data_IF_358582589263
#
_entry.id   IF_358582589263
#
_cell.length_a   1.000
_cell.length_b   1.000
_cell.length_c   1.000
_cell.angle_alpha   90.00
_cell.angle_beta   90.00
_cell.angle_gamma   90.00
#
_symmetry.space_group_name_H-M   'P 1'
#
loop_
_entity.id
_entity.type
_entity.pdbx_description
1 polymer ?
#
# COMPACT_ATOMS: atom_id res chain seq x y z
N UNK A 1 -7.85 -9.79 28.75
CA UNK A 1 -6.79 -9.55 29.09
C UNK A 1 -6.17 -9.42 30.54
N UNK A 2 -7.25 -9.15 31.59
CA UNK A 2 -6.56 -9.11 32.94
C UNK A 2 -6.31 -10.67 33.79
N UNK A 3 -7.04 -11.66 32.56
CA UNK A 3 -6.90 -13.39 32.89
C UNK A 3 -6.05 -13.93 32.78
N UNK A 4 -5.25 -13.10 31.71
CA UNK A 4 -4.25 -14.09 30.58
C UNK A 4 -3.05 -13.44 31.79
N UNK A 5 -2.94 -12.23 32.44
CA UNK A 5 -2.00 -11.61 33.34
C UNK A 5 -1.94 -12.60 34.75
N UNK A 6 -2.92 -12.81 35.11
CA UNK A 6 -3.30 -13.61 36.22
C UNK A 6 -2.57 -15.24 36.20
N UNK A 7 -2.87 -15.81 35.09
CA UNK A 7 -2.45 -17.00 34.72
C UNK A 7 -1.00 -16.94 34.63
N UNK A 8 -0.30 -15.96 33.66
CA UNK A 8 1.40 -15.74 33.73
C UNK A 8 1.79 -15.71 35.09
N UNK A 9 1.13 -14.53 35.94
CA UNK A 9 1.76 -14.50 37.07
C UNK A 9 1.61 -15.85 38.45
N UNK A 10 0.44 -16.95 38.39
CA UNK A 10 0.71 -18.46 38.83
C UNK A 10 1.52 -19.48 38.29
N UNK A 11 1.64 -19.38 36.83
CA UNK A 11 2.94 -20.03 36.03
C UNK A 11 4.25 -19.43 36.67
N UNK A 12 4.40 -17.91 36.68
CA UNK A 12 5.80 -17.48 36.48
C UNK A 12 6.13 -17.65 38.39
N UNK A 13 5.59 -17.77 39.40
CA UNK A 13 5.84 -18.52 40.44
C UNK A 13 5.92 -19.53 40.97
N UNK A 14 5.44 -20.43 40.44
CA UNK A 14 5.49 -22.39 40.67
C UNK A 14 6.36 -22.76 39.81
N UNK A 15 7.15 -22.48 38.84
CA UNK A 15 8.61 -22.22 38.14
C UNK A 15 9.36 -22.36 39.15
N UNK A 16 10.40 -21.62 39.74
CA UNK A 16 11.34 -21.44 40.48
C UNK A 16 11.33 -22.49 41.51
N UNK A 17 10.24 -22.90 42.03
CA UNK A 17 9.88 -24.10 43.29
C UNK A 17 10.80 -25.35 42.57
N UNK A 18 10.35 -26.08 41.64
CA UNK A 18 10.37 -26.98 40.83
C UNK A 18 11.95 -27.33 40.82
N UNK A 19 12.70 -26.30 40.69
CA UNK A 19 14.24 -26.52 39.93
C UNK A 19 15.22 -26.30 41.25
N UNK A 20 14.67 -25.80 42.51
CA UNK A 20 15.64 -26.69 43.48
C UNK A 20 16.01 -28.11 44.33
N UNK A 21 17.04 -28.04 43.76
CA UNK A 21 17.99 -29.68 43.92
C UNK A 21 17.28 -30.02 45.24
N UNK A 22 16.78 -31.17 45.39
CA UNK A 22 16.08 -31.68 47.11
C UNK A 22 16.82 -33.44 46.71
N UNK A 23 17.86 -33.43 47.01
CA UNK A 23 17.98 -35.00 47.10
C UNK A 23 17.86 -35.78 48.36
N UNK A 24 16.45 -36.20 48.50
CA UNK A 24 16.20 -37.08 49.39
C UNK A 24 14.95 -38.29 49.26
N UNK A 25 15.26 -39.46 49.71
CA UNK A 25 14.73 -40.65 48.86
C UNK A 25 14.03 -40.61 50.49
N UNK A 26 12.29 -40.85 50.30
CA UNK A 26 11.08 -41.66 51.13
C UNK A 26 10.31 -40.19 51.44
N UNK A 27 9.60 -40.03 50.31
CA UNK A 27 7.72 -39.87 50.97
C UNK A 27 6.94 -39.89 49.31
N UNK A 28 6.76 -40.29 48.43
CA UNK A 28 6.41 -40.43 47.35
C UNK A 28 4.88 -40.74 47.17
N UNK A 29 4.17 -39.83 48.13
CA UNK A 29 2.67 -40.01 48.42
C UNK A 29 1.79 -38.59 48.11
N UNK A 30 2.74 -37.45 47.80
CA UNK A 30 1.87 -36.14 47.67
C UNK A 30 2.24 -35.60 46.37
N UNK A 31 3.14 -35.44 45.38
CA UNK A 31 3.20 -34.94 44.27
C UNK A 31 2.32 -35.35 42.64
N UNK A 32 1.14 -36.40 43.16
CA UNK A 32 0.25 -37.17 41.93
C UNK A 32 -1.00 -36.35 41.71
N UNK A 33 -1.57 -35.71 42.93
CA UNK A 33 -2.76 -34.67 43.01
C UNK A 33 -2.50 -33.24 42.39
N UNK A 34 -1.45 -33.46 42.35
CA UNK A 34 -1.30 -31.35 41.65
C UNK A 34 -1.41 -31.38 40.43
N UNK A 35 -0.35 -32.96 39.68
CA UNK A 35 -0.43 -32.79 38.31
C UNK A 35 -1.50 -33.21 37.70
N UNK A 36 -2.36 -34.19 38.02
CA UNK A 36 -4.24 -34.38 38.11
C UNK A 36 -4.46 -33.40 37.86
N UNK A 37 -4.64 -31.90 38.88
CA UNK A 37 -5.45 -31.26 39.42
C UNK A 37 -5.03 -29.98 38.04
N UNK A 38 -3.77 -29.65 37.48
CA UNK A 38 -3.46 -29.09 36.71
C UNK A 38 -3.63 -29.20 34.91
N UNK A 39 -4.09 -30.69 35.10
CA UNK A 39 -4.24 -31.31 33.89
C UNK A 39 -5.74 -31.00 33.72
N UNK A 40 -6.40 -30.89 34.63
CA UNK A 40 -8.45 -31.15 34.62
C UNK A 40 -8.34 -29.21 34.63
N UNK A 41 -7.63 -28.82 34.92
CA UNK A 41 -7.83 -26.82 34.65
C UNK A 41 -7.77 -26.41 33.70
N UNK A 42 -6.90 -27.73 32.69
CA UNK A 42 -6.36 -26.44 31.52
C UNK A 42 -7.17 -27.41 30.77
N UNK A 43 -7.66 -28.90 31.35
CA UNK A 43 -8.72 -29.14 29.73
C UNK A 43 -10.11 -28.36 30.21
N UNK A 44 -10.52 -27.59 31.90
CA UNK A 44 -11.67 -26.86 31.81
C UNK A 44 -11.47 -26.06 31.29
N UNK A 45 -9.93 -25.01 31.23
CA UNK A 45 -10.23 -24.09 30.36
C UNK A 45 -10.46 -24.27 28.77
N UNK A 46 -9.56 -24.98 28.10
CA UNK A 46 -9.41 -24.90 26.89
C UNK A 46 -11.00 -25.55 26.22
N UNK A 47 -11.95 -26.26 26.92
CA UNK A 47 -13.09 -27.02 26.49
C UNK A 47 -14.23 -25.38 26.68
N UNK A 48 -14.05 -24.69 27.76
CA UNK A 48 -15.01 -23.28 28.26
C UNK A 48 -14.29 -22.38 26.74
N UNK A 49 -12.99 -22.10 26.20
CA UNK A 49 -12.37 -21.31 25.79
C UNK A 49 -13.09 -21.79 24.02
N UNK A 50 -12.82 -23.26 23.95
CA UNK A 50 -13.79 -24.02 22.55
C UNK A 50 -15.23 -23.22 22.30
N UNK A 51 -15.87 -23.78 23.88
CA UNK A 51 -17.22 -22.98 23.79
C UNK A 51 -17.94 -21.68 23.63
N UNK A 52 -16.90 -20.65 23.95
CA UNK A 52 -16.94 -19.71 23.79
C UNK A 52 -16.73 -18.99 22.29
N UNK A 53 -15.79 -19.44 21.80
CA UNK A 53 -15.63 -19.97 20.28
C UNK A 53 -17.21 -20.09 19.31
N UNK A 54 -17.62 -21.01 19.66
CA UNK A 54 -18.45 -21.53 18.97
C UNK A 54 -19.77 -21.02 19.19
N UNK A 55 -20.09 -20.44 20.62
CA UNK A 55 -21.23 -19.42 20.53
C UNK A 55 -20.94 -18.14 19.66
N UNK A 56 -19.89 -17.76 19.64
CA UNK A 56 -19.15 -16.14 18.82
C UNK A 56 -20.03 -16.61 17.40
N UNK A 57 -19.13 -17.84 16.91
CA UNK A 57 -19.26 -18.46 15.56
C UNK A 57 -20.99 -18.38 15.00
N UNK A 58 -21.62 -19.02 15.99
CA UNK A 58 -23.22 -19.72 16.25
C UNK A 58 -24.05 -18.27 15.73
N UNK A 59 -23.63 -16.90 17.00
CA UNK A 59 -24.40 -15.78 16.96
C UNK A 59 -24.17 -15.17 15.23
N UNK A 60 -22.61 -15.25 15.02
CA UNK A 60 -22.45 -14.70 13.48
C UNK A 60 -23.56 -15.31 12.48
N UNK A 61 -23.01 -16.84 12.37
CA UNK A 61 -24.38 -16.84 11.71
C UNK A 61 -25.74 -16.67 11.70
N UNK A 62 -25.85 -16.35 12.51
CA UNK A 62 -27.90 -16.28 13.14
C UNK A 62 -28.05 -14.87 12.41
N UNK A 63 -26.80 -13.70 12.65
CA UNK A 63 -27.05 -12.60 12.31
C UNK A 63 -26.82 -12.62 10.86
N UNK A 64 -26.14 -13.37 10.10
CA UNK A 64 -26.39 -13.33 8.68
C UNK A 64 -27.75 -13.76 7.73
N UNK A 65 -28.09 -15.17 8.51
CA UNK A 65 -29.67 -15.27 8.31
C UNK A 65 -30.74 -14.45 8.22
N UNK A 66 -30.64 -13.54 9.50
CA UNK A 66 -31.49 -12.87 9.54
C UNK A 66 -31.76 -11.45 8.62
N UNK A 67 -30.42 -11.73 7.78
CA UNK A 67 -30.05 -10.51 6.59
C UNK A 67 -30.65 -10.99 4.98
N UNK A 68 -30.73 -12.47 5.27
CA UNK A 68 -32.08 -13.31 4.32
C UNK A 68 -33.34 -12.84 4.17
N UNK A 69 -34.02 -12.08 5.20
CA UNK A 69 -35.61 -12.24 5.17
C UNK A 69 -36.19 -10.53 5.19
N UNK A 70 -35.50 -9.37 4.59
CA UNK A 70 -36.57 -8.27 4.08
C UNK A 70 -36.46 -8.40 2.36
N UNK A 71 -37.13 -8.63 1.82
CA UNK A 71 -36.97 -8.13 0.61
C UNK A 71 -38.05 -6.97 0.43
N UNK A 72 -38.04 -5.78 -0.62
CA UNK A 72 -38.77 -5.14 -0.26
C UNK A 72 -38.80 -3.81 0.70
N UNK A 73 -38.08 -3.07 0.98
CA UNK A 73 -38.31 -1.65 0.53
C UNK A 73 -36.86 -1.30 1.04
N UNK A 74 -36.24 -0.59 0.19
CA UNK A 74 -35.23 0.66 0.18
C UNK A 74 -33.68 0.75 0.43
N UNK A 75 -32.88 -0.27 0.87
CA UNK A 75 -31.98 0.05 1.70
C UNK A 75 -30.57 -0.11 1.25
N UNK A 76 -30.10 0.45 -0.57
CA UNK A 76 -28.85 -0.02 -0.92
C UNK A 76 -27.81 0.45 -0.01
N UNK A 77 -28.30 1.06 1.46
CA UNK A 77 -26.86 1.49 2.25
C UNK A 77 -27.03 0.30 3.02
N UNK A 78 -27.02 -0.83 2.95
CA UNK A 78 -27.24 -2.24 3.97
C UNK A 78 -25.97 -3.12 3.09
N UNK A 79 -26.28 -2.83 1.73
CA UNK A 79 -25.55 -3.77 0.94
C UNK A 79 -23.66 -2.94 0.89
N UNK A 80 -23.94 -1.85 0.76
CA UNK A 80 -22.30 -1.12 0.73
C UNK A 80 -21.44 -1.28 1.51
N UNK A 81 -22.23 -1.50 3.07
CA UNK A 81 -21.41 -2.20 4.60
C UNK A 81 -20.84 -3.11 3.92
N UNK A 82 -21.96 -4.09 3.92
CA UNK A 82 -21.56 -5.58 3.73
C UNK A 82 -20.27 -5.62 2.35
N UNK A 83 -20.54 -5.11 1.40
CA UNK A 83 -19.54 -5.28 0.43
C UNK A 83 -18.17 -4.63 0.75
N UNK A 84 -18.28 -3.75 1.74
CA UNK A 84 -17.05 -3.01 2.30
C UNK A 84 -16.18 -4.01 3.21
N UNK A 85 -16.92 -4.42 4.15
CA UNK A 85 -16.49 -5.27 5.04
C UNK A 85 -16.10 -6.65 4.59
N UNK A 86 -16.60 -7.36 3.25
CA UNK A 86 -16.01 -8.39 2.21
C UNK A 86 -14.72 -7.92 1.67
N UNK A 87 -14.67 -7.11 1.13
CA UNK A 87 -13.27 -6.57 0.63
C UNK A 87 -12.84 -6.13 1.96
N UNK A 88 -12.95 -5.13 2.69
CA UNK A 88 -11.92 -5.46 3.93
C UNK A 88 -11.24 -6.77 4.07
N UNK A 89 -12.04 -7.59 4.74
CA UNK A 89 -11.78 -9.04 5.60
C UNK A 89 -10.76 -9.38 3.99
N UNK A 90 -10.95 -9.32 2.67
CA UNK A 90 -10.36 -10.09 1.80
C UNK A 90 -8.65 -9.54 1.75
N UNK A 91 -8.64 -8.33 2.01
CA UNK A 91 -7.57 -7.56 2.22
C UNK A 91 -6.74 -7.27 3.13
N UNK A 92 -7.53 -7.53 4.48
CA UNK A 92 -6.84 -7.66 6.19
C UNK A 92 -6.50 -8.38 6.66
N UNK A 93 -7.10 -9.70 6.49
CA UNK A 93 -6.88 -10.74 6.94
C UNK A 93 -5.80 -11.71 6.41
N UNK A 94 -5.06 -12.15 7.69
CA UNK A 94 -3.51 -12.97 7.13
C UNK A 94 -4.39 -14.65 7.46
N UNK A 95 -3.72 -15.24 6.51
CA UNK A 95 -4.11 -16.64 6.28
C UNK A 95 -2.66 -17.41 6.19
N UNK A 96 -2.85 -18.81 7.23
CA UNK A 96 -1.53 -19.95 6.83
C UNK A 96 -1.26 -19.94 5.41
N UNK A 97 -2.00 -20.23 4.86
CA UNK A 97 -2.11 -20.58 3.00
C UNK A 97 -2.68 -19.35 2.21
N UNK A 98 -2.28 -18.81 1.76
CA UNK A 98 -2.60 -17.04 1.10
C UNK A 98 -3.87 -17.43 0.04
N UNK A 99 -3.79 -18.74 -0.20
CA UNK A 99 -5.05 -18.91 -1.44
C UNK A 99 -6.34 -18.86 -0.46
N UNK A 100 -6.14 -19.68 0.82
CA UNK A 100 -7.45 -19.74 2.04
C UNK A 100 -8.42 -18.37 1.84
N UNK A 101 -7.81 -17.14 1.90
CA UNK A 101 -8.37 -16.03 1.78
C UNK A 101 -9.59 -15.84 0.50
N UNK A 102 -9.36 -16.28 -0.84
CA UNK A 102 -10.13 -16.47 -1.76
C UNK A 102 -10.84 -17.74 -1.67
N UNK A 103 -10.51 -18.22 -0.92
CA UNK A 103 -11.25 -19.84 -0.56
C UNK A 103 -12.68 -19.30 0.63
N UNK A 104 -12.48 -18.79 1.24
CA UNK A 104 -13.09 -18.33 2.59
C UNK A 104 -13.82 -17.60 2.30
N UNK A 105 -13.93 -16.53 1.31
CA UNK A 105 -13.98 -15.52 0.86
C UNK A 105 -15.50 -16.31 -0.31
N UNK A 106 -15.26 -17.60 -0.99
CA UNK A 106 -16.24 -17.59 -1.70
C UNK A 106 -17.62 -17.97 -1.52
N UNK A 107 -17.91 -18.44 -0.46
CA UNK A 107 -19.26 -19.00 0.19
C UNK A 107 -19.99 -17.26 0.52
N UNK A 108 -19.47 -16.49 0.95
CA UNK A 108 -19.68 -14.89 0.97
C UNK A 108 -20.10 -14.21 -0.17
N UNK A 109 -19.28 -14.23 -1.12
CA UNK A 109 -19.12 -13.72 -2.34
C UNK A 109 -20.43 -14.72 -3.12
N UNK A 110 -20.74 -15.43 -3.58
CA UNK A 110 -21.69 -16.80 -3.26
C UNK A 110 -23.20 -15.76 -2.88
N UNK A 111 -22.95 -15.48 -1.74
CA UNK A 111 -24.23 -15.32 -1.04
C UNK A 111 -24.52 -13.75 -1.70
N UNK A 112 -23.44 -13.16 -1.84
CA UNK A 112 -23.88 -11.79 -2.49
C UNK A 112 -24.41 -12.07 -3.91
N UNK A 113 -24.48 -12.90 -4.56
CA UNK A 113 -24.63 -12.83 -6.02
C UNK A 113 -23.55 -13.08 -7.07
N UNK A 114 -22.08 -12.68 -6.50
CA UNK A 114 -21.00 -13.08 -7.42
C UNK A 114 -21.04 -14.05 -7.73
N UNK A 115 -20.88 -14.15 -9.21
CA UNK A 115 -20.65 -15.31 -10.11
C UNK A 115 -19.45 -15.57 -10.12
N UNK A 116 -18.77 -16.56 -9.04
CA UNK A 116 -17.24 -17.05 -9.08
C UNK A 116 -17.29 -18.10 -10.01
N UNK A 117 -16.23 -17.83 -11.38
CA UNK A 117 -16.58 -18.85 -12.32
C UNK A 117 -15.99 -20.52 -12.06
N UNK A 118 -14.96 -20.46 -11.31
CA UNK A 118 -15.08 -21.85 -10.65
C UNK A 118 -14.65 -22.09 -8.91
N UNK A 119 -15.24 -23.59 -8.27
CA UNK A 119 -14.41 -23.32 -6.91
C UNK A 119 -13.01 -23.55 -7.06
N UNK A 120 -11.75 -22.66 -7.07
CA UNK A 120 -10.62 -22.32 -7.27
C UNK A 120 -10.22 -23.58 -6.72
N UNK A 121 -9.11 -23.79 -7.23
CA UNK A 121 -8.10 -25.03 -7.27
C UNK A 121 -7.04 -25.14 -6.44
N UNK A 122 -6.50 -25.69 -5.33
CA UNK A 122 -5.47 -25.58 -4.55
C UNK A 122 -4.30 -26.35 -5.46
N UNK A 123 -4.62 -26.33 -6.47
CA UNK A 123 -3.53 -27.10 -7.38
C UNK A 123 -3.09 -26.08 -8.57
N UNK A 124 -3.76 -24.84 -8.53
CA UNK A 124 -3.26 -23.92 -9.43
C UNK A 124 -2.25 -23.16 -8.98
N UNK A 125 -1.25 -22.13 -9.74
CA UNK A 125 -0.45 -20.83 -9.07
C UNK A 125 -1.52 -20.41 -8.23
N UNK A 126 -0.59 -19.42 -7.11
CA UNK A 126 -1.57 -18.16 -6.18
C UNK A 126 -1.68 -17.33 -7.27
N UNK A 127 -1.17 -17.14 -8.18
CA UNK A 127 -1.22 -15.44 -9.14
C UNK A 127 -2.75 -16.07 -9.79
N UNK A 128 -2.97 -17.35 -10.40
CA UNK A 128 -3.84 -17.78 -10.89
C UNK A 128 -5.50 -17.85 -9.87
N UNK A 129 -5.34 -18.10 -8.82
CA UNK A 129 -6.24 -17.89 -8.04
C UNK A 129 -6.39 -16.63 -7.62
N UNK A 130 -5.85 -15.60 -7.17
CA UNK A 130 -5.98 -14.26 -7.49
C UNK A 130 -6.26 -13.65 -8.64
N UNK A 131 -6.08 -13.88 -9.64
CA UNK A 131 -6.45 -13.72 -11.24
C UNK A 131 -8.06 -14.19 -11.76
N UNK A 132 -8.38 -15.12 -10.86
CA UNK A 132 -9.77 -15.60 -11.39
C UNK A 132 -10.97 -14.63 -10.05
N UNK A 133 -10.12 -15.06 -8.99
CA UNK A 133 -11.09 -14.21 -8.12
C UNK A 133 -11.26 -12.62 -8.52
N UNK A 134 -10.25 -11.91 -8.76
CA UNK A 134 -9.93 -10.32 -8.95
C UNK A 134 -11.36 -10.51 -10.48
N UNK A 135 -10.80 -11.25 -11.81
CA UNK A 135 -11.42 -11.35 -12.71
C UNK A 135 -13.31 -11.59 -12.39
N UNK A 136 -13.62 -12.27 -11.33
CA UNK A 136 -14.89 -12.55 -10.91
C UNK A 136 -15.67 -11.45 -10.33
N UNK A 137 -14.56 -10.69 -9.51
CA UNK A 137 -14.81 -9.25 -8.79
C UNK A 137 -15.66 -8.14 -9.77
N UNK A 138 -14.57 -8.47 -10.83
CA UNK A 138 -14.53 -7.11 -11.96
C UNK A 138 -15.80 -7.72 -12.55
N UNK A 139 -15.83 -8.73 -13.10
CA UNK A 139 -17.15 -8.77 -13.70
C UNK A 139 -18.51 -8.78 -13.49
N UNK A 140 -18.63 -9.14 -11.76
CA UNK A 140 -19.77 -9.01 -11.07
C UNK A 140 -19.64 -7.37 -11.39
N UNK A 141 -18.91 -6.55 -10.78
CA UNK A 141 -18.75 -5.05 -10.54
C UNK A 141 -17.57 -4.12 -10.81
N UNK A 142 -17.76 -3.40 -12.69
CA UNK A 142 -16.67 -2.95 -13.02
C UNK A 142 -15.97 -1.93 -11.81
N UNK A 143 -16.45 -1.34 -11.20
CA UNK A 143 -16.31 -0.61 -10.02
C UNK A 143 -14.73 -1.01 -9.16
N UNK A 144 -15.26 -2.54 -8.87
CA UNK A 144 -13.98 -3.06 -8.31
C UNK A 144 -12.85 -3.65 -8.94
N UNK A 145 -12.40 -2.93 -10.05
CA UNK A 145 -11.24 -2.28 -10.81
C UNK A 145 -10.61 -1.31 -9.84
N UNK A 146 -11.26 -0.46 -8.81
CA UNK A 146 -10.37 -0.39 -8.07
C UNK A 146 -9.25 -0.76 -6.28
N UNK A 147 -9.29 -2.15 -6.57
CA UNK A 147 -8.96 -3.11 -6.18
C UNK A 147 -7.65 -3.08 -6.63
N UNK A 148 -6.98 -2.78 -7.95
CA UNK A 148 -5.89 -2.51 -8.35
C UNK A 148 -5.02 -1.62 -7.69
N UNK A 149 -5.61 -1.27 -7.07
CA UNK A 149 -5.05 -0.05 -5.16
C UNK A 149 -3.74 -1.56 -4.20
N UNK A 150 -4.07 -2.20 -4.84
CA UNK A 150 -3.15 -3.99 -3.98
C UNK A 150 -1.84 -4.22 -5.16
N UNK A 151 -2.44 -3.95 -6.31
CA UNK A 151 -1.25 -4.13 -7.02
C UNK A 151 0.28 -3.94 -6.77
N UNK A 152 1.17 -4.68 -6.57
CA UNK A 152 2.34 -4.29 -7.09
C UNK A 152 2.91 -4.47 -4.63
N UNK A 153 1.89 -5.04 -4.39
CA UNK A 153 2.10 -4.79 -2.73
C UNK A 153 3.62 -6.08 -2.65
N UNK A 154 4.10 -7.14 -3.46
CA UNK A 154 5.01 -8.07 -3.23
C UNK A 154 6.07 -7.14 -2.32
N UNK A 155 6.48 -8.16 -1.23
CA UNK A 155 7.26 -8.13 0.06
C UNK A 155 7.80 -9.72 -0.12
N UNK A 156 7.40 -10.07 -0.80
CA UNK A 156 8.70 -11.70 -0.77
C UNK A 156 9.58 -11.30 -1.14
N UNK A 157 10.52 -11.99 -0.11
CA UNK A 157 12.16 -12.06 -0.49
C UNK A 157 12.11 -13.63 -0.61
N UNK A 158 13.15 -13.73 -1.88
CA UNK A 158 13.62 -12.95 -2.67
C UNK A 158 12.85 -11.86 -3.36
N UNK A 159 12.43 -10.70 -3.82
CA UNK A 159 11.76 -9.97 -4.06
C UNK A 159 11.77 -9.91 -5.75
N UNK A 160 12.67 -10.86 -6.35
CA UNK A 160 12.99 -10.60 -7.45
C UNK A 160 11.92 -11.89 -8.78
N UNK A 161 11.33 -12.20 -8.16
CA UNK A 161 10.90 -13.44 -9.13
C UNK A 161 9.36 -13.19 -8.47
N UNK A 162 8.68 -12.57 -9.21
CA UNK A 162 6.82 -12.24 -9.73
C UNK A 162 6.41 -13.78 -10.31
N UNK A 163 5.65 -14.54 -9.98
CA UNK A 163 5.24 -15.36 -10.32
C UNK A 163 5.05 -15.34 -11.48
N UNK A 164 5.80 -16.45 -12.45
CA UNK A 164 5.92 -15.94 -13.77
C UNK A 164 4.49 -16.20 -14.24
N UNK A 165 3.86 -16.55 -13.83
CA UNK A 165 2.45 -17.31 -14.21
C UNK A 165 1.19 -15.99 -14.15
N UNK A 166 1.72 -15.37 -12.66
CA UNK A 166 0.53 -14.23 -12.63
C UNK A 166 0.64 -13.05 -13.16
N UNK A 167 -0.38 -12.25 -13.79
CA UNK A 167 -0.36 -11.15 -14.82
C UNK A 167 -0.14 -9.79 -13.88
N UNK A 168 0.58 -8.84 -14.20
CA UNK A 168 1.11 -7.88 -13.44
C UNK A 168 0.53 -7.19 -12.81
N UNK A 169 -0.80 -7.12 -13.44
CA UNK A 169 -1.86 -6.48 -13.25
C UNK A 169 -2.79 -6.86 -12.00
N UNK A 170 -3.19 -8.39 -11.29
CA UNK A 170 -3.69 -9.05 -10.50
C UNK A 170 -2.93 -8.21 -9.45
N UNK A 171 -4.25 -8.10 -8.09
CA UNK A 171 -4.05 -7.24 -6.80
C UNK A 171 -2.74 -8.73 -5.90
N UNK A 172 -2.60 -8.81 -5.10
CA UNK A 172 -1.55 -9.26 -4.69
C UNK A 172 -2.06 -9.42 -2.88
N UNK A 173 -2.72 -10.13 -2.49
CA UNK A 173 -3.73 -10.18 -1.00
C UNK A 173 -3.03 -11.21 0.08
N UNK A 174 -2.00 -11.74 -0.86
CA UNK A 174 -0.83 -12.14 0.58
C UNK A 174 -0.38 -11.58 1.97
N UNK A 175 -0.50 -10.20 1.74
CA UNK A 175 -0.34 -8.84 2.52
C UNK A 175 -0.99 -7.96 2.66
N UNK A 176 -1.58 -7.18 3.55
CA UNK A 176 -2.39 -6.25 4.00
C UNK A 176 -1.05 -4.85 3.23
N UNK A 177 -1.27 -5.02 2.23
CA UNK A 177 -0.51 -3.44 1.50
C UNK A 177 -1.01 -1.93 2.31
N UNK A 178 0.67 -1.90 3.06
CA UNK A 178 -0.31 -1.21 4.46
C UNK A 178 -0.07 0.44 3.85
N UNK A 179 -0.55 0.64 3.01
CA UNK A 179 -0.83 1.94 1.89
C UNK A 179 -1.14 2.85 2.96
N UNK A 180 -0.77 3.18 3.67
CA UNK A 180 -0.68 4.21 4.87
C UNK A 180 -1.28 5.59 4.37
N UNK A 181 -0.51 6.25 2.62
CA UNK A 181 -0.86 7.29 2.21
C UNK A 181 -2.74 7.60 1.68
N UNK A 182 -3.09 6.25 1.26
CA UNK A 182 -4.13 5.93 0.79
C UNK A 182 -5.38 6.33 2.27
N UNK A 183 -6.39 6.93 2.07
CA UNK A 183 -6.95 6.82 3.10
C UNK A 183 -8.32 5.75 2.94
N UNK A 184 -9.01 5.18 3.59
CA UNK A 184 -9.72 3.81 3.66
C UNK A 184 -10.77 4.75 3.02
N UNK A 185 -11.08 6.03 2.93
CA UNK A 185 -12.46 6.24 2.36
C UNK A 185 -11.85 6.29 0.59
N UNK A 186 -11.29 6.44 0.03
CA UNK A 186 -10.53 6.84 -1.20
C UNK A 186 -11.17 5.44 -1.84
N UNK A 187 -10.29 3.91 -1.05
CA UNK A 187 -10.67 2.99 -1.95
C UNK A 187 -12.13 1.91 -1.26
N UNK A 188 -12.90 2.30 -0.64
CA UNK A 188 -14.07 1.69 0.03
C UNK A 188 -14.96 2.80 -0.28
N UNK A 189 -15.00 4.14 -0.01
CA UNK A 189 -16.18 5.39 0.33
C UNK A 189 -16.77 4.94 -1.07
N UNK A 190 -16.51 4.56 -2.25
CA UNK A 190 -17.19 4.66 -3.78
C UNK A 190 -17.93 3.41 -3.68
N UNK A 191 -17.34 2.15 -3.06
CA UNK A 191 -18.61 1.22 -2.94
C UNK A 191 -19.66 0.94 -2.90
N UNK A 192 -20.77 0.87 -3.75
CA UNK A 192 -22.33 0.75 -4.11
C UNK A 192 -22.72 2.39 -3.83
N UNK A 193 -22.26 3.27 -4.02
CA UNK A 193 -23.03 4.31 -5.20
C UNK A 193 -23.11 3.76 -6.31
N UNK A 194 -24.71 3.31 -6.56
CA UNK A 194 -24.86 3.06 -7.94
C UNK A 194 -24.52 4.38 -8.67
N UNK A 195 -23.44 4.44 -9.13
CA UNK A 195 -23.13 5.95 -9.92
C UNK A 195 -23.33 5.78 -11.06
N UNK A 196 -23.62 6.41 -11.75
CA UNK A 196 -24.08 6.29 -13.32
C UNK A 196 -22.78 5.92 -13.60
N UNK A 197 -21.77 6.26 -13.19
CA UNK A 197 -20.44 5.93 -13.73
C UNK A 197 -19.98 4.62 -14.10
N UNK A 198 -21.19 3.75 -13.50
CA UNK A 198 -20.51 1.93 -13.57
C UNK A 198 -20.69 1.81 -15.37
N UNK A 199 -21.38 2.34 -15.47
CA UNK A 199 -21.74 2.30 -16.71
C UNK A 199 -21.11 2.82 -17.72
N UNK A 200 -20.22 3.76 -17.79
CA UNK A 200 -19.41 4.39 -18.49
C UNK A 200 -17.80 3.54 -18.23
N UNK A 201 -17.79 2.86 -17.15
CA UNK A 201 -16.37 1.81 -16.84
C UNK A 201 -16.19 0.42 -17.65
N UNK A 202 -15.27 1.27 -18.68
CA UNK A 202 -14.84 0.31 -19.88
C UNK A 202 -13.53 -0.74 -19.49
N UNK A 203 -13.54 -1.67 -18.99
CA UNK A 203 -12.92 -2.44 -18.39
C UNK A 203 -13.37 -3.93 -18.59
N UNK A 204 -12.03 -4.62 -19.36
CA UNK A 204 -12.40 -5.77 -19.73
C UNK A 204 -11.24 -6.75 -19.46
N UNK A 205 -11.74 -8.37 -18.88
CA UNK A 205 -10.57 -8.62 -18.52
C UNK A 205 -10.78 -10.44 -20.21
N UNK A 206 -9.87 -10.29 -20.34
CA UNK A 206 -9.58 -11.64 -21.44
C UNK A 206 -8.47 -11.80 -21.64
N UNK A 207 -8.42 -13.87 -21.57
CA UNK A 207 -7.19 -14.16 -22.31
C UNK A 207 -5.76 -13.55 -21.04
N UNK A 208 -5.60 -13.25 -19.79
CA UNK A 208 -5.14 -13.07 -18.69
C UNK A 208 -4.52 -11.66 -19.13
N UNK A 209 -4.95 -11.22 -19.54
CA UNK A 209 -4.66 -9.44 -20.39
C UNK A 209 -6.14 -8.50 -19.55
N UNK A 210 -5.61 -7.28 -19.00
CA UNK A 210 -6.76 -6.40 -18.28
C UNK A 210 -6.65 -5.23 -19.42
N UNK A 211 -7.68 -4.83 -20.01
CA UNK A 211 -7.73 -3.49 -20.89
C UNK A 211 -8.57 -2.74 -20.25
N UNK A 212 -8.17 -1.56 -19.51
CA UNK A 212 -9.16 -0.35 -18.89
C UNK A 212 -8.35 0.88 -19.79
N UNK A 213 -9.55 1.96 -19.84
CA UNK A 213 -9.28 3.48 -19.84
C UNK A 213 -8.30 4.11 -19.14
N UNK A 214 -6.90 4.89 -19.68
CA UNK A 214 -5.95 5.54 -18.59
C UNK A 214 -5.49 6.46 -18.96
N UNK A 215 -5.30 7.81 -18.47
CA UNK A 215 -4.46 9.04 -19.08
C UNK A 215 -3.06 9.01 -18.55
N UNK A 216 -2.07 8.99 -19.42
CA UNK A 216 -0.54 9.35 -19.21
C UNK A 216 -0.72 11.16 -18.41
N UNK A 217 -0.38 11.14 -17.20
CA UNK A 217 -0.04 12.44 -16.93
C UNK A 217 1.64 12.61 -16.64
N UNK A 218 2.66 11.77 -16.77
CA UNK A 218 3.87 11.85 -16.63
C UNK A 218 4.79 10.49 -16.74
N UNK A 219 5.98 10.57 -16.31
CA UNK A 219 7.03 9.79 -17.04
C UNK A 219 8.08 10.04 -15.31
N UNK A 220 8.58 8.66 -15.23
CA UNK A 220 9.55 9.11 -14.04
C UNK A 220 11.35 9.40 -14.70
N UNK A 221 11.39 10.50 -14.54
CA UNK A 221 12.29 11.26 -15.24
C UNK A 221 13.51 10.66 -14.37
N UNK A 222 13.40 10.78 -12.33
CA UNK A 222 14.35 10.52 -11.46
C UNK A 222 13.60 9.81 -10.73
N UNK A 223 14.02 8.80 -9.78
CA UNK A 223 13.83 8.14 -8.88
C UNK A 223 14.91 8.07 -8.02
N UNK A 224 14.55 8.15 -6.38
CA UNK A 224 15.81 7.73 -5.45
C UNK A 224 16.17 5.98 -5.62
N UNK A 225 17.44 5.52 -5.63
CA UNK A 225 17.68 4.18 -5.33
C UNK A 225 17.69 3.71 -3.96
N UNK A 226 17.65 2.40 -3.72
CA UNK A 226 17.23 2.19 -2.65
C UNK A 226 18.78 2.59 -1.23
N UNK A 227 18.54 2.21 0.13
CA UNK A 227 19.77 3.19 0.83
C UNK A 227 19.78 1.83 2.01
N UNK A 228 21.05 1.55 1.55
CA UNK A 228 22.03 0.76 2.48
C UNK A 228 22.75 1.74 3.30
N UNK A 229 23.40 2.82 2.65
CA UNK A 229 24.57 3.77 3.16
C UNK A 229 24.49 5.16 3.44
N UNK A 230 25.39 5.99 3.60
CA UNK A 230 25.29 7.16 3.99
C UNK A 230 25.41 7.52 2.68
N UNK A 231 25.87 7.33 1.58
CA UNK A 231 26.60 7.54 0.02
C UNK A 231 25.40 7.35 -0.56
N UNK A 232 24.78 6.28 -0.19
CA UNK A 232 23.30 6.58 -1.36
C UNK A 232 22.36 7.35 -0.75
N UNK A 233 22.54 7.58 0.46
CA UNK A 233 21.51 9.36 0.93
C UNK A 233 22.01 10.58 -0.09
N UNK A 234 23.60 10.67 0.53
CA UNK A 234 24.01 11.74 -0.53
C UNK A 234 23.36 11.61 -2.25
N UNK A 235 23.52 10.15 -3.03
CA UNK A 235 22.98 10.21 -4.29
C UNK A 235 21.78 10.27 -4.47
N UNK A 236 20.99 10.20 -3.30
CA UNK A 236 19.81 9.95 -3.55
C UNK A 236 18.90 11.45 -3.54
N UNK A 237 19.65 12.47 -2.16
CA UNK A 237 19.51 13.79 -2.51
C UNK A 237 20.06 14.26 -3.69
N UNK A 238 20.78 13.90 -4.12
CA UNK A 238 21.63 14.64 -5.63
C UNK A 238 20.64 14.48 -6.55
N UNK A 239 20.49 13.11 -6.67
CA UNK A 239 19.11 13.23 -7.86
C UNK A 239 17.70 14.11 -7.59
N UNK A 240 17.32 13.59 -6.24
CA UNK A 240 16.49 14.71 -6.25
C UNK A 240 16.30 15.63 -6.46
N UNK A 241 17.10 16.67 -5.80
CA UNK A 241 17.49 17.87 -6.30
C UNK A 241 17.81 18.28 -7.71
N UNK A 242 18.54 17.42 -8.94
CA UNK A 242 18.39 17.42 -10.14
C UNK A 242 16.66 17.27 -10.81
N UNK A 243 16.24 16.54 -10.02
CA UNK A 243 15.02 16.34 -10.74
C UNK A 243 14.05 17.61 -10.14
N UNK A 244 13.84 17.97 -8.96
CA UNK A 244 13.58 19.24 -8.78
C UNK A 244 13.98 20.53 -9.35
N UNK A 245 15.34 20.55 -9.86
CA UNK A 245 15.26 21.72 -10.71
C UNK A 245 15.27 21.95 -12.07
N UNK A 246 15.02 20.48 -12.81
CA UNK A 246 13.87 20.36 -13.62
C UNK A 246 12.68 20.49 -13.95
N UNK A 247 12.08 19.88 -13.22
CA UNK A 247 10.61 20.56 -12.66
C UNK A 247 10.58 22.89 -12.44
N UNK A 248 11.56 23.21 -12.48
CA UNK A 248 11.48 24.38 -11.94
C UNK A 248 11.23 25.05 -13.50
N UNK A 249 12.12 24.23 -14.41
CA UNK A 249 12.01 24.70 -15.73
C UNK A 249 10.65 24.71 -16.29
N UNK A 250 9.66 24.08 -16.22
CA UNK A 250 8.16 23.77 -16.38
C UNK A 250 7.48 24.33 -15.45
N UNK A 251 7.45 24.95 -14.25
CA UNK A 251 6.69 25.05 -13.11
C UNK A 251 6.66 26.19 -12.36
N UNK A 252 6.00 27.31 -12.20
CA UNK A 252 6.08 28.25 -11.09
C UNK A 252 6.57 27.78 -9.60
N UNK A 253 7.67 28.37 -8.72
CA UNK A 253 8.46 27.70 -7.65
C UNK A 253 7.57 27.26 -6.71
N UNK A 254 6.24 28.06 -6.71
CA UNK A 254 5.24 27.68 -5.15
C UNK A 254 4.08 26.36 -5.87
N UNK A 255 4.29 25.76 -6.70
CA UNK A 255 3.84 24.67 -7.12
C UNK A 255 4.35 23.36 -6.78
N UNK A 256 5.99 23.71 -6.90
CA UNK A 256 6.67 22.70 -6.90
C UNK A 256 6.92 22.50 -5.47
N UNK A 257 6.83 23.22 -4.56
CA UNK A 257 7.25 23.31 -3.09
C UNK A 257 5.60 22.78 -2.77
N UNK A 258 4.98 22.76 -3.12
CA UNK A 258 3.50 22.34 -2.45
C UNK A 258 3.43 21.02 -2.76
N UNK A 259 3.77 20.62 -4.17
CA UNK A 259 3.83 19.39 -4.31
C UNK A 259 5.09 18.69 -3.12
N UNK A 260 6.37 18.55 -3.14
CA UNK A 260 7.14 18.06 -2.40
C UNK A 260 7.13 18.45 -0.89
N UNK A 261 6.84 18.92 -0.19
CA UNK A 261 6.10 19.60 1.10
C UNK A 261 5.06 18.34 1.37
N UNK A 262 4.24 18.49 0.33
CA UNK A 262 3.13 17.24 0.50
C UNK A 262 3.30 16.11 0.50
N UNK A 263 3.90 15.60 -0.06
CA UNK A 263 4.90 14.24 -0.53
C UNK A 263 5.55 14.50 1.27
N UNK A 264 6.24 14.60 1.38
CA UNK A 264 7.22 14.40 2.84
C UNK A 264 6.17 14.60 3.43
N UNK A 265 5.38 15.72 3.90
CA UNK A 265 4.39 15.27 4.92
C UNK A 265 3.07 14.70 4.87
N UNK A 266 2.18 13.97 3.91
CA UNK A 266 1.95 12.65 3.55
C UNK A 266 2.75 11.36 3.80
N UNK A 267 3.66 11.19 3.75
CA UNK A 267 4.40 9.89 4.34
C UNK A 267 4.77 10.30 5.67
N UNK A 268 5.12 11.35 6.31
CA UNK A 268 5.41 11.39 7.72
C UNK A 268 4.08 11.29 8.68
N UNK A 269 2.82 11.79 8.06
CA UNK A 269 1.91 12.14 8.55
C UNK A 269 0.27 11.28 8.27
N UNK A 270 1.09 10.00 7.66
CA UNK A 270 0.36 9.11 7.43
C UNK A 270 -0.27 8.21 9.34
N UNK A 271 -1.20 9.08 9.37
CA UNK A 271 -1.66 8.65 10.99
C UNK A 271 -1.66 7.24 11.16
N UNK A 272 -1.40 6.06 10.78
CA UNK A 272 -2.10 4.66 10.86
C UNK A 272 -0.85 3.66 11.06
N UNK A 273 0.18 4.20 11.87
CA UNK A 273 0.75 3.20 12.52
C UNK A 273 0.30 3.21 13.72
N UNK A 274 -0.57 1.95 14.16
CA UNK A 274 -0.67 1.60 15.40
C UNK A 274 0.80 0.92 15.45
N UNK A 275 1.40 1.25 16.67
CA UNK A 275 2.74 0.71 17.28
C UNK A 275 2.36 -0.16 17.45
N UNK A 276 3.51 -1.42 16.64
CA UNK A 276 3.72 -2.84 17.22
C UNK A 276 4.11 -2.52 18.85
N UNK A 277 3.47 -3.78 19.29
CA UNK A 277 3.45 -3.83 20.89
C UNK A 277 4.87 -3.74 21.48
N UNK A 278 5.88 -3.07 20.73
CA UNK A 278 7.21 -3.26 21.16
C UNK A 278 8.14 -1.76 20.41
N UNK A 279 7.56 -0.74 19.89
CA UNK A 279 8.11 0.00 19.05
C UNK A 279 7.38 1.52 19.45
N UNK A 280 8.44 2.34 19.77
CA UNK A 280 9.05 3.47 20.23
C UNK A 280 7.60 4.64 20.01
N UNK A 281 7.40 5.96 20.98
CA UNK A 281 6.16 6.84 19.86
C UNK A 281 6.62 8.07 19.22
N UNK A 282 6.04 7.95 18.51
CA UNK A 282 6.21 8.87 17.82
C UNK A 282 6.63 10.14 18.51
N UNK A 283 8.27 10.18 18.34
CA UNK A 283 9.76 11.12 18.75
C UNK A 283 8.52 12.71 18.33
N UNK A 284 8.72 13.74 18.67
CA UNK A 284 8.84 15.21 18.80
C UNK A 284 9.51 15.82 17.06
N UNK A 285 10.67 15.17 17.14
CA UNK A 285 11.57 14.89 16.41
C UNK A 285 10.94 14.99 14.70
N UNK A 286 9.87 13.84 14.67
CA UNK A 286 9.07 13.88 13.12
C UNK A 286 8.38 15.28 12.75
N UNK A 287 7.23 15.56 13.82
CA UNK A 287 6.74 16.35 13.74
C UNK A 287 7.82 18.26 13.47
N UNK A 288 8.69 18.37 14.60
CA UNK A 288 9.77 19.23 14.53
C UNK A 288 10.77 19.08 12.72
N UNK A 289 11.07 17.83 12.76
CA UNK A 289 11.03 17.14 11.34
C UNK A 289 10.38 17.70 10.06
N UNK A 290 9.46 17.46 10.07
CA UNK A 290 8.54 17.73 8.34
C UNK A 290 8.31 19.29 8.48
N UNK A 291 8.49 20.54 9.90
CA UNK A 291 8.31 21.67 10.55
C UNK A 291 10.05 22.13 9.57
N UNK A 292 11.09 21.78 10.02
CA UNK A 292 12.39 22.03 9.26
C UNK A 292 12.81 21.65 8.04
N UNK A 293 12.12 20.05 7.41
CA UNK A 293 12.13 19.91 6.44
C UNK A 293 11.64 21.32 5.18
N UNK A 294 10.37 21.52 5.90
CA UNK A 294 9.82 22.86 4.97
C UNK A 294 10.61 24.37 4.90
N UNK A 295 11.10 24.27 6.32
CA UNK A 295 11.82 25.01 6.44
C UNK A 295 13.25 25.21 5.44
N UNK A 296 13.44 24.04 5.26
CA UNK A 296 14.70 23.42 4.35
C UNK A 296 14.19 23.72 3.24
N UNK A 297 13.14 23.01 2.99
CA UNK A 297 13.04 23.70 1.45
C UNK A 297 12.56 25.23 1.18
N UNK A 298 11.95 26.00 1.38
CA UNK A 298 11.42 27.38 1.93
C UNK A 298 13.46 27.80 1.72
N UNK A 299 14.28 27.92 2.51
CA UNK A 299 15.23 28.43 2.87
C UNK A 299 16.14 27.92 1.76
N UNK A 300 16.40 26.51 0.91
CA UNK A 300 17.06 26.75 -0.21
C UNK A 300 16.71 27.06 -1.40
N UNK A 301 15.34 27.19 -1.58
CA UNK A 301 14.86 28.17 -3.12
C UNK A 301 14.95 29.27 -2.61
N UNK A 302 14.58 30.17 -1.65
CA UNK A 302 14.49 31.34 -0.99
C UNK A 302 16.46 32.04 -0.75
N UNK A 303 17.01 30.93 -0.42
CA UNK A 303 18.49 31.40 -1.00
C UNK A 303 18.76 31.52 -2.44
N UNK A 304 18.52 30.55 -3.25
CA UNK A 304 18.29 30.54 -4.42
C UNK A 304 18.00 31.92 -5.38
N UNK A 305 16.69 32.00 -4.82
CA UNK A 305 15.87 33.22 -5.81
C UNK A 305 16.63 34.43 -5.50
N UNK A 306 16.85 34.50 -4.00
CA UNK A 306 17.92 35.83 -3.43
C UNK A 306 19.28 35.93 -4.23
N UNK A 307 19.65 35.08 -4.49
CA UNK A 307 20.91 35.01 -5.22
C UNK A 307 20.79 34.87 -6.61
N UNK A 308 19.67 34.59 -7.56
CA UNK A 308 19.79 35.06 -8.72
C UNK A 308 18.97 36.39 -8.99
N UNK A 309 18.53 37.42 -7.60
CA UNK A 309 18.18 38.86 -7.72
C UNK A 309 19.04 40.03 -7.16
N UNK A 310 20.64 38.65 -7.05
CA UNK A 310 21.73 39.61 -7.15
C UNK A 310 22.63 39.96 -8.39
N UNK A 311 22.43 39.39 -8.90
CA UNK A 311 22.96 39.41 -10.29
C UNK A 311 24.26 38.42 -10.34
N UNK A 312 24.35 37.86 -9.24
CA UNK A 312 25.31 36.96 -9.42
C UNK A 312 25.29 35.74 -9.84
N UNK A 313 25.87 36.05 -11.34
CA UNK A 313 25.96 34.47 -12.87
C UNK A 313 24.85 33.60 -12.27
N UNK A 314 23.94 33.70 -13.33
CA UNK A 314 23.15 32.28 -13.29
C UNK A 314 23.90 31.50 -12.90
N UNK A 315 23.47 30.52 -11.69
CA UNK A 315 24.05 29.57 -11.25
C UNK A 315 24.44 28.61 -12.72
N UNK A 316 25.31 28.50 -13.33
CA UNK A 316 26.32 28.49 -14.69
C UNK A 316 25.93 26.54 -14.76
N UNK A 317 26.47 26.45 -13.35
CA UNK A 317 26.29 24.77 -13.22
C UNK A 317 25.24 24.11 -12.04
N UNK A 318 24.59 23.14 -12.18
CA UNK A 318 23.40 22.88 -11.17
C UNK A 318 24.61 22.17 -10.25
N UNK A 319 25.27 21.92 -10.25
CA UNK A 319 26.66 21.50 -9.49
C UNK A 319 26.53 22.65 -8.54
N UNK A 320 26.73 23.73 -8.99
CA UNK A 320 27.31 24.76 -7.45
C UNK A 320 26.14 25.11 -6.49
N UNK A 321 24.50 24.85 -7.03
CA UNK A 321 23.50 24.78 -6.32
C UNK A 321 23.20 23.81 -5.00
N UNK A 322 23.90 22.35 -5.94
CA UNK A 322 23.93 20.74 -5.35
C UNK A 322 25.04 21.10 -4.03
N UNK A 323 26.07 21.83 -4.46
CA UNK A 323 27.12 22.32 -3.21
C UNK A 323 26.66 23.00 -2.16
N UNK A 324 26.13 23.76 -2.50
CA UNK A 324 25.53 25.00 -1.24
C UNK A 324 24.55 24.05 -0.65
N UNK A 325 23.71 23.31 -1.50
CA UNK A 325 22.57 22.80 -0.40
C UNK A 325 23.19 21.30 0.42
N UNK A 326 24.09 20.84 -0.13
CA UNK A 326 25.07 20.13 0.56
C UNK A 326 25.64 20.76 1.55
N UNK A 327 26.63 21.68 1.45
CA UNK A 327 27.42 22.34 2.21
C UNK A 327 26.39 23.05 3.27
N UNK A 328 25.30 23.56 3.16
CA UNK A 328 24.02 23.41 4.20
C UNK A 328 23.76 22.30 4.90
N UNK A 329 23.92 20.77 4.28
CA UNK A 329 23.33 19.92 5.00
C UNK A 329 24.06 19.33 6.17
N UNK A 330 25.38 19.60 5.63
CA UNK A 330 26.84 18.90 6.28
C UNK A 330 27.28 20.53 7.38
N UNK A 331 26.26 21.43 7.43
CA UNK A 331 26.74 22.03 8.73
C UNK A 331 26.40 21.41 9.51
N UNK A 332 27.38 21.88 11.03
CA UNK A 332 27.09 21.55 11.50
C UNK A 332 25.93 21.81 12.65
N UNK A 333 25.39 22.79 12.81
CA UNK A 333 23.65 22.99 13.11
C UNK A 333 22.58 22.53 12.59
N UNK A 334 22.89 21.54 11.42
CA UNK A 334 21.82 21.16 10.69
C UNK A 334 21.82 19.64 10.75
N UNK A 335 22.91 19.16 11.16
CA UNK A 335 22.83 17.40 11.99
C UNK A 335 21.33 16.87 12.16
N UNK A 336 20.37 17.32 12.30
CA UNK A 336 19.13 17.53 12.75
C UNK A 336 18.13 16.91 11.08
N UNK A 337 18.49 17.66 10.13
CA UNK A 337 17.96 17.92 9.14
C UNK A 337 18.11 16.46 8.45
N UNK A 338 19.93 16.26 8.40
CA UNK A 338 20.11 15.33 7.70
C UNK A 338 19.36 13.80 8.47
N UNK A 339 19.04 13.48 9.69
CA UNK A 339 18.61 12.78 10.30
C UNK A 339 16.89 12.70 9.86
N UNK A 340 16.46 14.13 9.88
CA UNK A 340 15.29 13.68 9.33
C UNK A 340 15.11 13.29 7.98
N UNK A 341 15.87 13.62 6.80
CA UNK A 341 15.80 13.10 5.87
C UNK A 341 16.49 11.54 5.31
N UNK A 342 17.11 11.30 6.35
CA UNK A 342 17.23 9.93 6.78
C UNK A 342 16.14 9.22 7.27
N UNK A 343 15.19 9.56 8.25
CA UNK A 343 14.13 8.75 8.75
C UNK A 343 13.08 8.72 7.46
N UNK A 344 12.82 9.75 6.78
CA UNK A 344 12.23 9.92 5.84
C UNK A 344 12.21 8.89 5.10
N UNK A 345 13.52 8.82 4.38
CA UNK A 345 14.13 7.60 3.40
C UNK A 345 14.01 6.16 4.25
N UNK A 346 14.76 5.95 5.57
CA UNK A 346 14.03 4.65 6.03
C UNK A 346 12.93 4.71 6.01
N UNK A 347 11.72 5.53 6.22
CA UNK A 347 10.08 5.40 6.46
C UNK A 347 9.34 4.60 4.94
N UNK A 348 10.54 5.35 3.59
CA UNK A 348 9.98 5.06 2.59
C UNK A 348 10.34 3.73 2.02
N UNK A 349 11.29 3.31 2.64
CA UNK A 349 12.00 2.15 2.48
C UNK A 349 11.20 1.27 2.79
N UNK A 350 10.94 1.34 4.09
CA UNK A 350 10.20 0.30 5.12
C UNK A 350 8.59 0.12 4.09
N UNK A 351 8.32 0.61 3.58
CA UNK A 351 6.75 1.01 2.87
C UNK A 351 7.02 0.81 1.39
N UNK A 352 8.13 0.18 1.06
CA UNK A 352 8.42 -0.39 -0.26
C UNK A 352 8.02 0.91 -1.38
N UNK A 353 8.79 1.89 -0.96
CA UNK A 353 8.38 3.06 -2.11
C UNK A 353 9.59 4.26 -2.21
N UNK A 354 9.92 4.64 -3.28
CA UNK A 354 10.81 5.60 -3.76
C UNK A 354 10.27 6.60 -3.77
N UNK A 355 11.32 7.57 -3.44
CA UNK A 355 10.70 9.20 -4.50
C UNK A 355 10.81 9.06 -5.76
N UNK A 356 10.00 9.86 -6.48
CA UNK A 356 10.20 10.28 -7.83
C UNK A 356 10.03 11.64 -8.21
N UNK A 357 10.86 11.83 -9.26
CA UNK A 357 10.23 13.04 -10.44
C UNK A 357 10.13 13.08 -11.60
N UNK A 358 8.77 13.73 -12.24
CA UNK A 358 8.54 13.65 -13.84
C UNK A 358 8.37 15.24 -13.89
N UNK A 359 9.69 14.81 -14.72
CA UNK A 359 9.87 16.78 -15.47
C UNK A 359 9.45 17.05 -16.49
N UNK A 360 8.65 15.89 -17.21
CA UNK A 360 7.26 15.87 -18.42
C UNK A 360 6.08 16.31 -17.82
N UNK A 361 6.10 15.52 -16.76
CA UNK A 361 4.28 15.96 -16.09
C UNK A 361 4.40 16.94 -14.87
N UNK A 362 5.41 17.94 -14.76
CA UNK A 362 5.81 18.59 -13.75
C UNK A 362 5.40 17.96 -12.16
N UNK A 363 5.74 16.70 -11.76
CA UNK A 363 5.24 15.96 -10.44
C UNK A 363 6.36 15.51 -9.92
N UNK A 364 6.82 15.29 -8.65
CA UNK A 364 6.92 14.74 -7.45
C UNK A 364 6.16 13.93 -6.93
N UNK A 365 6.56 12.65 -6.57
CA UNK A 365 5.64 11.64 -5.74
C UNK A 365 6.39 10.71 -5.16
N UNK A 366 5.63 9.52 -4.34
CA UNK A 366 6.08 8.08 -4.42
C UNK A 366 5.82 7.54 -5.23
N UNK A 367 6.48 6.09 -5.70
CA UNK A 367 6.26 5.55 -6.62
C UNK A 367 6.71 3.48 -6.23
N UNK A 368 6.38 2.39 -6.37
CA UNK A 368 6.64 1.45 -5.64
C UNK A 368 8.36 1.31 -6.04
N UNK A 369 9.02 0.26 -5.16
CA UNK A 369 10.61 0.36 -5.25
C UNK A 369 10.88 -0.41 -6.49
N UNK A 370 10.30 -1.26 -7.43
CA UNK A 370 10.44 -1.56 -8.40
C UNK A 370 10.35 -0.71 -9.86
N UNK A 371 9.64 0.32 -9.66
CA UNK A 371 9.48 1.44 -10.54
C UNK A 371 10.72 2.09 -11.28
N UNK A 372 11.25 2.06 -12.64
CA UNK A 372 11.96 2.52 -13.42
C UNK A 372 12.01 3.75 -14.16
N UNK A 373 12.95 4.29 -14.35
CA UNK A 373 13.17 5.82 -15.17
C UNK A 373 12.46 4.82 -16.82
N UNK A 374 11.46 6.35 -16.95
CA UNK A 374 10.85 5.98 -18.24
C UNK A 374 9.59 5.26 -18.06
N UNK A 375 9.10 4.73 -16.36
CA UNK A 375 7.84 4.18 -16.48
C UNK A 375 6.98 5.20 -16.75
N UNK A 376 5.98 5.65 -16.65
CA UNK A 376 4.70 5.88 -17.23
C UNK A 376 3.71 6.67 -15.88
N UNK A 377 3.53 7.49 -15.17
CA UNK A 377 2.32 7.82 -14.49
C UNK A 377 1.17 7.77 -15.00
N UNK A 378 0.40 6.77 -14.79
CA UNK A 378 -1.18 6.78 -15.48
C UNK A 378 -2.34 7.25 -14.41
N UNK A 379 -3.02 7.97 -14.89
CA UNK A 379 -4.43 7.88 -14.18
C UNK A 379 -5.51 6.74 -14.89
N UNK A 380 -6.05 5.58 -14.17
CA UNK A 380 -6.99 4.81 -14.54
C UNK A 380 -8.40 4.46 -14.14
N UNK A 381 -9.14 4.77 -15.79
CA UNK A 381 -10.60 4.79 -14.86
C UNK A 381 -11.35 4.12 -13.79
N UNK A 382 -11.69 4.15 -12.70
CA UNK A 382 -12.67 3.55 -11.61
C UNK A 382 -11.23 3.33 -10.60
N UNK A 383 -9.96 3.78 -11.00
CA UNK A 383 -8.86 3.48 -9.93
C UNK A 383 -8.92 4.72 -8.93
N UNK A 384 -8.60 5.15 -7.78
CA UNK A 384 -8.50 6.55 -6.79
C UNK A 384 -7.69 6.81 -6.79
N UNK A 385 -6.35 6.56 -7.28
CA UNK A 385 -5.35 6.82 -7.32
C UNK A 385 -4.17 6.58 -8.66
N UNK A 386 -3.23 7.30 -8.80
CA UNK A 386 -2.15 7.40 -9.72
C UNK A 386 -1.18 5.74 -9.99
N UNK A 387 -1.44 5.15 -11.07
CA UNK A 387 -0.99 4.16 -10.90
C UNK A 387 0.81 4.42 -11.90
N UNK A 388 1.72 3.33 -11.74
CA UNK A 388 3.05 3.30 -12.37
C UNK A 388 2.54 2.33 -13.34
N UNK A 389 2.82 2.55 -14.85
CA UNK A 389 2.90 1.80 -15.72
C UNK A 389 4.03 1.76 -16.70
N UNK A 390 4.53 0.31 -16.41
CA UNK A 390 5.92 -0.04 -17.64
C UNK A 390 5.86 -0.63 -18.98
N UNK A 391 6.32 0.28 -20.28
CA UNK A 391 5.84 -0.43 -21.36
C UNK A 391 6.70 -1.49 -21.58
N UNK A 392 6.12 -2.38 -21.91
CA UNK A 392 6.66 -4.01 -22.41
C UNK A 392 7.53 -3.48 -23.64
N UNK A 393 8.55 -3.97 -23.90
CA UNK A 393 9.65 -3.66 -25.11
C UNK A 393 9.05 -4.65 -25.17
N UNK A 394 8.01 -4.77 -26.92
CA UNK A 394 8.12 -6.11 -27.86
C UNK A 394 8.98 -6.83 -27.87
N UNK A 395 9.29 -7.96 -28.09
CA UNK A 395 10.55 -8.87 -28.77
C UNK A 395 10.23 -8.91 -29.61
N UNK A 396 11.33 -8.36 -31.15
CA UNK A 396 11.11 -7.95 -32.08
C UNK A 396 11.11 -9.43 -32.89
N UNK A 397 11.45 -10.55 -32.57
CA UNK A 397 11.22 -11.70 -32.81
C UNK A 397 9.51 -11.77 -32.85
N UNK A 398 8.53 -11.44 -32.14
CA UNK A 398 7.37 -11.78 -31.86
C UNK A 398 6.63 -10.87 -33.27
N UNK A 399 7.37 -10.26 -33.77
CA UNK A 399 6.80 -9.42 -34.49
C UNK A 399 5.69 -9.75 -35.83
N UNK A 400 5.44 -10.65 -35.63
CA UNK A 400 4.82 -11.83 -37.27
C UNK A 400 3.80 -11.92 -37.02
N UNK A 401 2.70 -11.09 -36.31
CA UNK A 401 1.45 -11.59 -36.24
C UNK A 401 0.99 -9.75 -35.86
N UNK A 402 1.32 -9.28 -37.36
CA UNK A 402 0.95 -7.94 -38.30
C UNK A 402 -0.10 -7.06 -37.49
N UNK A 403 -1.06 -7.43 -36.39
CA UNK A 403 -2.76 -6.54 -36.52
C UNK A 403 -2.90 -6.24 -35.25
N UNK A 404 -2.47 -6.22 -33.83
CA UNK A 404 -2.22 -5.68 -32.71
C UNK A 404 -1.28 -4.48 -32.56
N UNK A 405 -1.69 -3.35 -33.06
CA UNK A 405 -1.16 -2.22 -33.45
C UNK A 405 -0.53 -1.33 -31.63
N UNK A 406 -0.97 -2.12 -30.64
CA UNK A 406 -1.36 -1.31 -29.77
C UNK A 406 0.09 -2.01 -28.22
N UNK A 407 0.49 -0.61 -27.65
CA UNK A 407 1.48 -1.36 -26.86
C UNK A 407 0.92 -2.06 -25.40
N UNK A 408 1.75 -3.02 -24.87
CA UNK A 408 1.60 -3.74 -24.04
C UNK A 408 1.84 -3.25 -22.37
N UNK A 409 1.77 -3.21 -21.47
CA UNK A 409 2.32 -2.85 -20.52
C UNK A 409 2.07 -3.83 -19.23
N UNK A 410 2.91 -3.39 -18.46
CA UNK A 410 3.56 -4.36 -16.99
C UNK A 410 2.59 -3.55 -15.68
N UNK A 411 1.67 -3.53 -15.40
CA UNK A 411 1.43 -2.91 -13.95
C UNK A 411 2.24 -2.59 -12.64
N UNK A 412 3.06 -1.82 -12.66
CA UNK A 412 3.96 -1.86 -11.48
C UNK A 412 3.01 -1.42 -10.19
N UNK A 413 2.32 -0.57 -9.92
CA UNK A 413 1.70 -0.57 -8.70
C UNK A 413 1.27 0.89 -8.65
N UNK A 414 0.86 1.23 -7.41
CA UNK A 414 0.19 2.87 -7.16
C UNK A 414 1.44 3.91 -7.13
N UNK A 415 0.98 4.98 -7.14
CA UNK A 415 2.24 6.07 -6.64
C UNK A 415 0.98 7.17 -6.41
N UNK A 416 1.55 7.56 -4.83
CA UNK A 416 1.32 8.69 -4.69
C UNK A 416 1.90 10.36 -5.29
N UNK A 417 0.82 11.11 -6.20
CA UNK A 417 1.43 11.83 -6.63
C UNK A 417 0.25 13.55 -6.23
N UNK A 418 0.49 14.09 -5.17
CA UNK A 418 -0.19 15.05 -4.90
C UNK A 418 -1.20 15.81 -5.68
N UNK A 419 -2.66 16.37 -5.72
CA UNK A 419 -3.15 16.87 -6.30
C UNK A 419 -4.17 15.82 -7.19
N UNK A 420 -3.45 14.55 -7.58
CA UNK A 420 -4.01 13.44 -8.21
C UNK A 420 -4.90 11.84 -7.56
N UNK A 421 -4.91 12.34 -6.13
CA UNK A 421 -5.13 11.48 -5.06
C UNK A 421 -6.79 11.45 -5.13
N UNK A 422 -7.61 10.43 -4.61
CA UNK A 422 -8.82 10.79 -4.79
C UNK A 422 -9.86 11.20 -5.74
N UNK A 423 -8.75 10.29 -6.79
CA UNK A 423 -9.72 10.65 -8.39
C UNK A 423 -11.13 10.15 -8.43
N UNK A 424 -12.02 9.81 -7.37
CA UNK A 424 -13.27 9.31 -7.04
C UNK A 424 -14.03 9.97 -6.42
N UNK A 425 -13.26 10.89 -5.74
CA UNK A 425 -13.77 11.71 -4.43
C UNK A 425 -15.21 13.38 -5.01
N UNK A 426 -16.23 12.73 -4.71
CA UNK A 426 -17.05 14.17 -5.51
C UNK A 426 -16.10 15.36 -5.43
N UNK A 427 -15.52 15.66 -4.58
CA UNK A 427 -14.63 16.99 -4.28
C UNK A 427 -13.19 16.80 -5.51
N UNK A 428 -13.03 16.18 -5.83
CA UNK A 428 -12.04 16.26 -6.71
C UNK A 428 -12.15 17.07 -7.71
N UNK A 429 -11.12 18.12 -8.34
CA UNK A 429 -11.44 18.57 -9.41
C UNK A 429 -11.68 18.35 -10.83
N UNK A 430 -12.50 17.75 -11.47
CA UNK A 430 -12.53 17.28 -12.55
C UNK A 430 -12.11 17.92 -13.67
N UNK A 431 -11.87 19.08 -13.38
CA UNK A 431 -11.29 20.07 -14.67
C UNK A 431 -9.90 19.54 -15.51
N UNK A 432 -9.06 18.98 -14.19
CA UNK A 432 -8.11 18.25 -14.51
C UNK A 432 -8.26 17.67 -15.55
N UNK A 433 -8.90 16.63 -15.35
CA UNK A 433 -9.13 15.40 -15.89
C UNK A 433 -10.25 15.47 -17.24
N UNK A 434 -9.98 16.73 -17.83
CA UNK A 434 -10.85 16.60 -18.82
C UNK A 434 -9.93 17.23 -20.37
N UNK A 435 -8.44 17.70 -19.41
CA UNK A 435 -7.83 18.18 -20.39
C UNK A 435 -6.66 16.74 -20.55
N UNK A 436 -6.69 15.72 -20.10
CA UNK A 436 -6.30 14.28 -20.23
C UNK A 436 -6.46 13.40 -21.45
N UNK A 437 -5.60 13.05 -21.88
CA UNK A 437 -5.70 12.26 -23.54
C UNK A 437 -5.75 11.07 -22.90
N UNK A 438 -7.21 10.79 -22.50
CA UNK A 438 -7.79 9.36 -22.19
C UNK A 438 -7.82 8.71 -23.08
N UNK A 439 -7.22 7.10 -23.32
CA UNK A 439 -6.76 6.08 -23.97
C UNK A 439 -6.91 4.81 -23.49
N UNK A 440 -6.66 4.14 -24.19
CA UNK A 440 -6.96 2.38 -23.68
C UNK A 440 -5.20 1.67 -23.46
N UNK A 441 -5.43 1.14 -22.11
CA UNK A 441 -4.22 0.33 -21.42
C UNK A 441 -4.71 -0.99 -21.54
N UNK A 442 -3.61 -1.93 -22.32
CA UNK A 442 -3.04 -3.48 -22.04
C UNK A 442 -2.38 -3.71 -20.73
N UNK A 443 -2.45 -4.24 -20.04
CA UNK A 443 -1.78 -4.50 -19.19
C UNK A 443 -1.76 -6.35 -19.41
N UNK A 444 -0.75 -6.95 -18.90
CA UNK A 444 -0.56 -8.14 -19.03
C UNK A 444 0.64 -8.47 -17.68
#
# INVERSE_FOLDING_TARGET
MANIAAVGCIVAFYLPLANGSLEKPGNSGILYPLELIVSILAWVFFTSWMMVGFVAVAKSSKGLAKLKATPETGDGIADNQTLTGVLRALRERQATNPKDKSFAMHGVLANLGVNISRPANLNESLGKVYENLFTDLVRWQPSLVTLLVDVGAVVSEPPWLPDPDCPSWVPDWRYAAQRVWVEPRHIYGHLGRKSSSDADLKVMIQDGELTIEGAKIGSLTHTSSELFTESDLRTNLTILSRGLFDLRQHLPVSDIYDGVARVAFSILHSRNYEPQPKAYPIHPTVQNAAEKFDGFLLLFFKSHRDAQKLSLVPLQDDYQAILLLMGELNAPDNSDLLEVINILFKCMYRRQQKLFVSADGGHAGAAPTHAELGDEIVLLRGVPVPMIARQKREDPKRRRDYDDPMPRYALIGPAYVPGYIGLLDPDFDRTKLDRLEWKEYKFR
#
